data_IF_455423885886
#
_entry.id   IF_455423885886
#
_cell.length_a   1.000
_cell.length_b   1.000
_cell.length_c   1.000
_cell.angle_alpha   90.00
_cell.angle_beta   90.00
_cell.angle_gamma   90.00
#
_symmetry.space_group_name_H-M   'P 1'
#
loop_
_entity.id
_entity.type
_entity.pdbx_description
1 polymer ?
#
# COMPACT_ATOMS: atom_id res chain seq x y z
N UNK A 1 3.90 -31.16 3.86
CA UNK A 1 2.77 -30.90 3.11
C UNK A 1 2.63 -29.15 2.78
N UNK A 2 3.04 -28.79 1.64
CA UNK A 2 2.55 -27.26 2.01
C UNK A 2 1.41 -27.11 0.82
N UNK A 3 0.38 -26.87 1.17
CA UNK A 3 -0.63 -26.37 1.12
C UNK A 3 -0.59 -25.66 -0.34
N UNK A 4 -0.86 -25.52 -1.27
CA UNK A 4 -0.79 -24.36 -2.08
C UNK A 4 -2.09 -23.81 -1.88
N UNK A 5 -1.52 -22.50 -1.05
CA UNK A 5 -2.57 -21.20 -0.84
C UNK A 5 -3.08 -20.35 -2.43
N UNK A 6 -4.14 -20.72 -2.61
CA UNK A 6 -5.19 -20.35 -3.91
C UNK A 6 -4.75 -18.67 -3.61
N UNK A 7 -3.71 -18.04 -4.16
CA UNK A 7 -3.66 -16.62 -4.55
C UNK A 7 -4.62 -16.04 -4.74
N UNK A 8 -5.56 -15.57 -3.83
CA UNK A 8 -7.20 -15.19 -4.16
C UNK A 8 -6.52 -13.54 -5.12
N UNK A 9 -6.93 -13.33 -5.99
CA UNK A 9 -7.15 -12.43 -7.41
C UNK A 9 -7.49 -11.55 -6.50
N UNK A 10 -7.04 -10.10 -6.11
CA UNK A 10 -7.82 -9.25 -5.53
C UNK A 10 -8.58 -8.57 -6.25
N UNK A 11 -9.84 -8.48 -6.89
CA UNK A 11 -10.51 -7.35 -7.59
C UNK A 11 -10.59 -6.07 -7.48
N UNK A 12 -10.64 -4.93 -8.10
CA UNK A 12 -11.28 -3.45 -8.06
C UNK A 12 -12.31 -3.15 -6.89
N UNK A 13 -12.92 -3.51 -7.08
CA UNK A 13 -13.99 -3.71 -5.49
C UNK A 13 -13.51 -3.73 -4.21
N UNK A 14 -12.96 -5.10 -4.50
CA UNK A 14 -12.15 -5.87 -2.98
C UNK A 14 -11.45 -4.57 -2.26
N UNK A 15 -9.94 -4.28 -3.81
CA UNK A 15 -9.13 -3.27 -2.77
C UNK A 15 -9.48 -1.83 -2.66
N UNK A 16 -10.35 -1.06 -3.34
CA UNK A 16 -11.18 -0.09 -3.18
C UNK A 16 -11.87 0.00 -1.74
N UNK A 17 -12.95 -0.94 -1.28
CA UNK A 17 -13.60 -1.71 0.06
C UNK A 17 -12.16 -1.49 0.98
N UNK A 18 -11.32 -1.82 0.73
CA UNK A 18 -10.16 -2.35 1.92
C UNK A 18 -9.31 -0.78 1.95
N UNK A 19 -9.25 -0.37 0.83
CA UNK A 19 -8.86 1.59 0.99
C UNK A 19 -9.93 2.21 2.18
N UNK A 20 -10.88 2.68 1.54
CA UNK A 20 -12.13 3.04 2.08
C UNK A 20 -12.28 2.43 3.94
N UNK A 21 -11.95 1.52 4.20
CA UNK A 21 -11.65 0.99 5.58
C UNK A 21 -11.12 1.46 6.41
N UNK A 22 -9.37 1.32 5.76
CA UNK A 22 -8.04 2.08 5.96
C UNK A 22 -8.92 4.38 6.62
N UNK A 23 -9.20 4.87 5.57
CA UNK A 23 -9.57 6.16 6.01
C UNK A 23 -8.67 7.28 6.29
N UNK A 24 -7.27 6.76 5.88
CA UNK A 24 -6.41 7.90 5.30
C UNK A 24 -6.73 8.46 3.91
N UNK A 25 -6.11 9.90 4.44
CA UNK A 25 -6.34 10.60 2.55
C UNK A 25 -5.79 9.78 1.63
N UNK A 26 -4.74 9.47 1.55
CA UNK A 26 -3.62 8.66 0.41
C UNK A 26 -4.93 7.18 0.28
N UNK A 27 -5.55 6.81 1.16
CA UNK A 27 -6.25 5.56 1.04
C UNK A 27 -7.62 5.81 0.37
N UNK A 28 -8.13 7.02 0.79
CA UNK A 28 -9.15 7.71 0.37
C UNK A 28 -8.96 7.63 -1.35
N UNK A 29 -8.64 8.76 -1.22
CA UNK A 29 -7.85 9.26 -3.09
C UNK A 29 -7.86 7.99 -3.59
N UNK A 30 -6.65 7.02 -3.11
CA UNK A 30 -6.76 5.42 -4.34
C UNK A 30 -7.90 4.72 -4.45
N UNK A 31 -8.87 4.54 -3.15
CA UNK A 31 -10.05 4.13 -3.42
C UNK A 31 -11.06 5.04 -4.36
N UNK A 32 -11.11 6.64 -4.74
CA UNK A 32 -12.16 7.30 -5.71
C UNK A 32 -11.60 6.98 -6.87
N UNK A 33 -10.29 7.07 -7.24
CA UNK A 33 -10.03 6.21 -8.60
C UNK A 33 -9.70 5.16 -8.69
N UNK A 34 -9.55 4.19 -7.74
CA UNK A 34 -10.37 2.80 -8.46
C UNK A 34 -11.67 2.28 -8.50
N UNK A 35 -12.49 3.32 -7.72
CA UNK A 35 -14.24 3.58 -8.00
C UNK A 35 -14.15 4.35 -9.71
N UNK A 36 -13.28 4.96 -10.00
CA UNK A 36 -13.23 5.85 -11.00
C UNK A 36 -12.82 5.35 -12.33
N UNK A 37 -12.39 3.87 -12.11
CA UNK A 37 -11.51 2.89 -12.84
C UNK A 37 -10.19 3.01 -13.63
N UNK A 38 -9.59 3.74 -12.44
CA UNK A 38 -8.22 3.73 -12.20
C UNK A 38 -7.01 2.32 -12.41
N UNK A 39 -6.20 2.13 -12.98
CA UNK A 39 -5.06 1.19 -13.07
C UNK A 39 -4.81 0.52 -12.31
N UNK A 40 -4.88 -0.53 -11.47
CA UNK A 40 -4.05 -1.23 -10.24
C UNK A 40 -3.30 -2.40 -10.76
N UNK A 41 -2.65 -2.30 -9.94
CA UNK A 41 -1.46 -4.18 -9.44
C UNK A 41 -1.42 -4.10 -8.24
N UNK A 42 -2.04 -5.62 -8.25
CA UNK A 42 -1.37 -6.24 -6.48
C UNK A 42 -0.25 -7.55 -7.54
N UNK A 43 0.73 -7.58 -6.79
CA UNK A 43 1.76 -8.52 -6.96
C UNK A 43 1.74 -9.52 -6.31
N UNK A 44 1.62 -10.64 -6.69
CA UNK A 44 2.13 -12.11 -6.30
C UNK A 44 3.48 -12.03 -5.48
N UNK A 45 3.10 -12.17 -3.87
CA UNK A 45 3.83 -12.75 -3.06
C UNK A 45 3.92 -11.96 -1.70
N UNK A 46 3.97 -12.19 -0.52
CA UNK A 46 4.34 -11.68 0.72
C UNK A 46 5.73 -11.54 1.15
N UNK A 47 5.73 -10.28 2.13
CA UNK A 47 6.79 -9.56 2.54
C UNK A 47 6.57 -9.00 3.54
N UNK A 48 7.60 -9.10 4.88
CA UNK A 48 7.38 -8.26 6.11
C UNK A 48 7.45 -7.01 6.14
N UNK A 49 6.61 -6.33 6.41
CA UNK A 49 6.08 -4.83 6.57
C UNK A 49 7.57 -4.08 6.92
N UNK A 50 8.26 -4.66 8.08
CA UNK A 50 9.44 -4.03 8.22
C UNK A 50 10.44 -3.77 7.48
N UNK A 51 10.72 -4.91 6.05
CA UNK A 51 11.82 -5.09 4.45
C UNK A 51 11.09 -3.66 3.79
N UNK A 52 9.64 -3.35 3.60
CA UNK A 52 8.99 -2.22 2.82
C UNK A 52 9.51 -0.85 3.55
N UNK A 53 9.35 -1.30 4.97
CA UNK A 53 9.60 0.33 6.05
C UNK A 53 11.48 0.94 5.70
N UNK A 54 11.97 -0.08 5.77
CA UNK A 54 13.38 -0.15 5.28
C UNK A 54 13.45 0.44 4.04
N UNK A 55 13.02 0.50 3.00
CA UNK A 55 13.24 0.76 1.55
C UNK A 55 12.47 2.16 1.38
N UNK A 56 11.42 2.59 2.17
CA UNK A 56 10.45 3.82 1.79
C UNK A 56 11.06 4.73 2.78
N UNK A 57 11.00 4.35 4.31
CA UNK A 57 12.13 5.56 4.62
C UNK A 57 13.39 5.92 4.43
N UNK A 58 14.57 5.15 3.80
CA UNK A 58 15.17 5.79 2.84
C UNK A 58 15.08 6.42 2.05
N UNK A 59 14.02 6.40 1.20
CA UNK A 59 13.99 6.85 0.36
C UNK A 59 12.97 8.13 0.93
N UNK A 60 12.17 8.65 1.85
CA UNK A 60 11.78 9.59 2.34
C UNK A 60 13.29 10.53 2.77
N UNK A 61 13.96 9.90 3.51
CA UNK A 61 15.36 10.47 3.44
C UNK A 61 15.96 11.39 2.72
N UNK A 62 16.09 10.42 1.86
CA UNK A 62 17.49 10.80 0.40
C UNK A 62 16.11 12.04 0.03
N UNK A 63 14.55 11.99 -0.28
CA UNK A 63 13.83 13.19 -0.96
C UNK A 63 14.20 14.69 -0.02
N UNK A 64 14.20 14.32 1.66
CA UNK A 64 14.56 15.30 2.11
C UNK A 64 15.19 15.98 2.16
N UNK A 65 16.52 15.41 2.23
CA UNK A 65 18.10 15.61 1.79
C UNK A 65 18.04 16.55 0.66
N UNK A 66 17.58 16.01 -0.56
CA UNK A 66 17.24 16.43 -1.45
C UNK A 66 16.56 17.57 -1.92
N UNK A 67 16.19 18.34 -0.70
CA UNK A 67 14.95 19.14 -0.52
C UNK A 67 13.77 19.07 -1.41
N UNK A 68 13.24 18.05 -1.52
CA UNK A 68 12.44 17.38 -2.24
C UNK A 68 10.96 16.86 -0.90
N UNK A 69 9.78 17.59 -0.96
CA UNK A 69 8.88 17.59 0.01
C UNK A 69 8.42 15.72 -0.38
N UNK A 70 8.33 15.34 0.86
CA UNK A 70 8.03 14.06 1.00
C UNK A 70 6.58 14.03 0.60
N UNK A 71 5.22 13.47 -0.21
CA UNK A 71 4.07 13.33 -0.20
C UNK A 71 3.68 12.96 0.84
N UNK A 72 2.41 13.85 1.47
CA UNK A 72 1.58 12.92 2.57
C UNK A 72 1.11 11.84 2.86
N UNK A 73 1.19 11.15 1.68
CA UNK A 73 1.43 9.92 2.11
C UNK A 73 2.36 9.18 2.70
N UNK A 74 3.84 9.48 2.71
CA UNK A 74 4.65 8.94 3.04
C UNK A 74 4.36 9.48 4.72
N UNK A 75 4.18 10.33 5.02
CA UNK A 75 4.16 11.12 6.52
C UNK A 75 3.11 10.14 7.37
N UNK A 76 2.04 9.69 6.76
CA UNK A 76 1.08 9.10 7.32
C UNK A 76 0.96 7.22 7.52
N UNK A 77 1.59 6.87 6.18
CA UNK A 77 2.13 5.46 5.80
C UNK A 77 2.97 4.95 6.06
N UNK A 78 3.86 5.48 6.38
CA UNK A 78 5.82 5.13 7.01
C UNK A 78 5.37 4.47 8.54
N UNK A 79 4.65 5.29 9.25
CA UNK A 79 4.43 5.02 10.92
C UNK A 79 3.26 3.91 10.46
N UNK A 80 2.18 4.05 9.93
CA UNK A 80 1.21 2.45 10.11
C UNK A 80 2.31 1.04 9.33
N UNK A 81 2.66 1.11 8.35
CA UNK A 81 3.90 0.02 8.32
C UNK A 81 4.32 -0.67 8.97
N UNK A 82 5.31 0.47 9.77
CA UNK A 82 5.49 0.34 11.02
C UNK A 82 5.24 -0.29 12.03
N UNK A 83 3.93 -0.02 12.50
CA UNK A 83 3.30 -0.77 13.28
C UNK A 83 3.13 -2.41 13.35
N UNK A 84 2.71 -2.48 11.92
CA UNK A 84 2.72 -3.73 11.13
C UNK A 84 3.56 -4.44 11.92
N UNK A 85 4.92 -3.97 11.73
CA UNK A 85 6.21 -4.69 12.33
C UNK A 85 6.50 -5.79 10.91
N UNK A 86 6.76 -6.92 11.62
CA UNK A 86 7.40 -7.91 11.03
C UNK A 86 6.38 -8.89 10.12
N UNK A 87 5.21 -8.55 10.19
CA UNK A 87 3.84 -9.57 9.84
C UNK A 87 3.98 -9.24 8.21
N UNK A 88 3.57 -10.49 7.46
CA UNK A 88 3.60 -10.67 6.00
C UNK A 88 2.79 -9.43 5.58
N UNK A 89 3.06 -8.72 4.24
CA UNK A 89 2.09 -7.99 3.23
C UNK A 89 2.08 -7.87 2.19
N UNK A 90 0.79 -7.81 1.20
CA UNK A 90 0.85 -7.84 -0.49
C UNK A 90 1.31 -6.13 -0.39
N UNK A 91 2.64 -6.23 -1.61
CA UNK A 91 2.19 -5.07 -2.14
C UNK A 91 1.21 -4.75 -4.04
N UNK A 92 0.74 -3.78 -3.61
CA UNK A 92 -0.01 -3.38 -4.62
C UNK A 92 0.00 -1.63 -5.03
N UNK A 93 -0.33 -1.13 -6.30
CA UNK A 93 -0.19 -0.14 -6.95
C UNK A 93 -1.54 0.66 -7.73
N UNK A 94 -1.92 1.95 -7.39
CA UNK A 94 -2.88 2.21 -8.00
C UNK A 94 -2.63 3.50 -8.89
N UNK A 95 -2.49 3.62 -10.01
CA UNK A 95 -1.93 4.53 -10.82
C UNK A 95 -3.10 5.79 -10.90
N UNK A 96 -3.10 7.20 -10.17
CA UNK A 96 -4.29 7.91 -10.41
C UNK A 96 -3.81 9.12 -10.97
N UNK A 97 -4.65 10.19 -11.49
CA UNK A 97 -3.92 11.14 -12.66
C UNK A 97 -2.80 11.91 -11.96
N UNK A 98 -2.45 12.17 -10.47
CA UNK A 98 -1.95 13.13 -9.62
C UNK A 98 -0.57 11.92 -9.37
N UNK A 99 -1.03 11.00 -9.78
CA UNK A 99 0.93 10.22 -9.34
C UNK A 99 0.39 8.73 -9.37
N UNK A 100 1.39 7.94 -8.06
CA UNK A 100 0.95 6.53 -7.91
C UNK A 100 0.64 5.98 -6.22
N UNK A 101 0.07 5.48 -5.89
CA UNK A 101 -0.31 5.45 -4.56
C UNK A 101 0.21 3.91 -4.67
N UNK A 102 1.33 3.88 -3.30
CA UNK A 102 1.53 2.14 -3.30
C UNK A 102 0.66 1.90 -2.26
N UNK A 103 -0.10 0.82 -2.15
CA UNK A 103 -0.84 0.06 -1.14
C UNK A 103 -0.14 -1.52 -0.59
N UNK A 104 -0.65 -0.99 1.33
CA UNK A 104 0.20 -2.67 1.63
C UNK A 104 -1.00 -2.96 2.29
N UNK A 105 -1.33 -4.40 2.00
CA UNK A 105 -2.43 -5.01 2.42
C UNK A 105 -1.99 -6.16 3.29
N UNK A 106 -2.65 -6.85 4.18
CA UNK A 106 -2.33 -8.06 4.74
C UNK A 106 -2.30 -9.22 4.31
N UNK A 107 -2.19 -10.01 4.83
CA UNK A 107 -1.88 -11.60 4.38
C UNK A 107 -3.17 -11.99 4.03
N UNK A 108 -3.94 -11.83 3.95
CA UNK A 108 -5.18 -12.33 3.36
C UNK A 108 -5.92 -11.26 2.61
N UNK A 109 -5.48 -10.33 2.46
CA UNK A 109 -5.59 -9.42 0.84
C UNK A 109 -6.89 -8.40 1.77
N UNK A 110 -7.58 -8.39 2.11
CA UNK A 110 -8.88 -7.90 3.03
C UNK A 110 -8.28 -6.78 3.54
N UNK A 111 -7.64 -6.28 4.27
CA UNK A 111 -6.99 -5.18 5.11
C UNK A 111 -5.75 -4.16 4.43
N UNK A 112 -6.66 -2.99 3.97
CA UNK A 112 -4.94 -2.04 4.16
C UNK A 112 -4.52 -1.71 4.86
N UNK A 113 -3.08 -1.84 5.39
CA UNK A 113 -2.71 -2.15 6.23
C UNK A 113 -1.43 -0.37 5.88
N UNK A 114 -1.15 -0.07 4.82
CA UNK A 114 -0.50 1.22 4.48
C UNK A 114 -0.79 1.68 3.40
N UNK A 115 -0.75 2.83 3.21
CA UNK A 115 -0.79 3.64 1.65
C UNK A 115 0.79 4.72 1.58
N UNK A 116 1.23 4.70 0.83
CA UNK A 116 2.62 5.64 0.14
C UNK A 116 2.14 6.53 -1.05
#
# INVERSE_FOLDING_TARGET
MAGRAILHVVNREELATALERHATDAANEAALALRAGAAFKVWEGLQSAHRYLGIYAWRAECMAQDGISTCKDFEQGLPNLRRVGDDPVALGRVDTAEGTHLVFLDADLKSCVAVL
#
